data_IF_790804716143
#
_entry.id   IF_790804716143
#
_cell.length_a   1.000
_cell.length_b   1.000
_cell.length_c   1.000
_cell.angle_alpha   90.00
_cell.angle_beta   90.00
_cell.angle_gamma   90.00
#
_symmetry.space_group_name_H-M   'P 1'
#
loop_
_entity.id
_entity.type
_entity.pdbx_description
1 polymer ?
#
# COMPACT_ATOMS: atom_id res chain seq x y z
N UNK A 1 10.90 23.96 5.27
CA UNK A 1 9.86 23.40 5.31
C UNK A 1 9.01 24.04 6.74
N UNK A 2 9.80 24.53 7.97
CA UNK A 2 8.81 25.31 8.88
C UNK A 2 8.20 26.33 8.43
N UNK A 3 8.93 26.99 7.77
CA UNK A 3 8.74 28.94 7.72
C UNK A 3 7.90 28.27 5.85
N UNK A 4 7.99 27.67 5.06
CA UNK A 4 7.16 27.10 4.37
C UNK A 4 5.75 27.04 4.58
N UNK A 5 5.55 25.96 5.70
CA UNK A 5 3.87 25.57 6.28
C UNK A 5 3.63 27.25 6.95
N UNK A 6 4.26 27.60 7.51
CA UNK A 6 4.15 29.37 8.34
C UNK A 6 3.20 29.85 7.21
N UNK A 7 4.63 30.52 6.03
CA UNK A 7 3.60 31.28 5.26
C UNK A 7 2.85 30.93 4.34
N UNK A 8 2.22 29.59 4.20
CA UNK A 8 1.64 29.24 3.24
C UNK A 8 0.10 29.20 3.60
N UNK A 9 0.14 29.62 5.42
CA UNK A 9 -1.36 29.23 6.18
C UNK A 9 -2.16 28.28 6.13
N UNK A 10 -1.72 27.20 5.80
CA UNK A 10 -2.10 25.73 5.29
C UNK A 10 -2.43 25.05 6.66
N UNK A 11 -3.87 24.62 6.88
CA UNK A 11 -4.36 23.81 8.09
C UNK A 11 -4.29 22.50 8.15
N UNK A 12 -3.63 22.04 6.67
CA UNK A 12 -4.36 20.72 6.55
C UNK A 12 -2.79 20.20 5.93
N UNK A 13 -2.39 19.07 6.44
CA UNK A 13 -1.02 18.29 5.97
C UNK A 13 -1.48 16.85 5.71
N UNK A 14 -0.84 16.25 4.29
CA UNK A 14 -0.74 14.64 4.35
C UNK A 14 0.81 14.70 4.49
N UNK A 15 1.11 13.52 5.70
CA UNK A 15 2.37 13.11 5.65
C UNK A 15 2.47 11.76 4.98
N UNK A 16 3.55 11.47 4.24
CA UNK A 16 3.55 9.89 3.70
C UNK A 16 5.20 9.86 3.45
N UNK A 17 5.67 9.15 4.30
CA UNK A 17 6.95 8.43 4.51
C UNK A 17 7.75 8.42 3.17
N UNK A 18 9.29 8.64 2.73
CA UNK A 18 8.99 8.92 1.27
C UNK A 18 9.56 7.12 1.54
N UNK A 19 9.75 6.49 0.17
CA UNK A 19 10.50 5.02 -0.03
C UNK A 19 11.84 5.34 -0.30
N UNK A 20 12.74 6.04 0.82
CA UNK A 20 14.03 6.49 0.77
C UNK A 20 14.96 5.32 2.14
N UNK A 21 16.45 5.54 2.38
CA UNK A 21 17.01 5.30 3.11
C UNK A 21 16.63 5.54 4.18
N UNK A 22 16.60 6.91 4.67
CA UNK A 22 16.96 7.90 5.53
C UNK A 22 15.25 7.97 6.23
N UNK A 23 13.80 7.13 5.76
CA UNK A 23 12.77 7.19 5.72
C UNK A 23 12.63 7.75 7.04
N UNK A 24 13.16 6.98 8.10
CA UNK A 24 13.20 7.26 9.63
C UNK A 24 13.36 8.70 10.16
N UNK A 25 14.01 8.91 9.95
CA UNK A 25 14.71 10.58 9.92
C UNK A 25 13.92 11.49 9.12
N UNK A 26 13.62 11.54 7.84
CA UNK A 26 12.78 12.45 7.33
C UNK A 26 11.63 12.34 7.70
N UNK A 27 10.58 11.58 7.80
CA UNK A 27 9.28 11.81 8.20
C UNK A 27 9.50 11.88 9.92
N UNK A 28 10.46 12.01 10.82
CA UNK A 28 10.78 12.29 12.32
C UNK A 28 10.83 14.07 11.81
N UNK A 29 11.20 14.42 11.22
CA UNK A 29 11.70 15.96 11.00
C UNK A 29 10.71 16.66 10.29
N UNK A 30 9.30 15.80 9.41
CA UNK A 30 8.06 16.58 8.88
C UNK A 30 7.45 16.49 9.65
N UNK A 31 7.23 15.46 10.67
CA UNK A 31 6.32 15.43 12.04
C UNK A 31 6.58 16.72 13.05
N UNK A 32 7.90 16.84 13.10
CA UNK A 32 8.58 18.08 13.83
C UNK A 32 8.07 19.75 13.37
N UNK A 33 8.53 19.59 11.75
CA UNK A 33 8.41 20.80 11.09
C UNK A 33 6.63 21.16 11.12
N UNK A 34 5.73 20.25 10.97
CA UNK A 34 4.38 20.48 10.89
C UNK A 34 3.61 21.21 12.47
N UNK A 35 4.52 19.76 13.68
CA UNK A 35 3.79 20.44 14.70
C UNK A 35 4.49 21.94 14.90
N UNK A 36 6.19 22.17 14.84
CA UNK A 36 6.41 23.66 15.09
C UNK A 36 6.09 24.88 14.17
N UNK A 37 5.22 24.53 13.29
CA UNK A 37 4.10 25.82 12.04
C UNK A 37 3.14 25.37 12.79
N UNK A 38 2.61 24.22 13.94
CA UNK A 38 1.22 24.62 14.06
C UNK A 38 0.44 24.18 13.48
N UNK A 39 0.32 23.19 12.64
CA UNK A 39 -0.75 22.80 11.46
C UNK A 39 -1.23 21.50 12.34
N UNK A 40 -2.96 22.43 12.48
CA UNK A 40 -3.90 21.46 13.28
C UNK A 40 -4.38 20.43 12.59
N UNK A 41 -4.31 19.68 11.25
CA UNK A 41 -4.94 18.69 10.85
C UNK A 41 -4.00 17.64 10.02
N UNK A 42 -3.39 16.93 10.96
CA UNK A 42 -2.16 15.98 9.91
C UNK A 42 -2.44 14.77 9.93
N UNK A 43 -2.96 14.43 8.31
CA UNK A 43 -3.58 12.80 7.93
C UNK A 43 -1.81 12.19 7.97
N UNK A 44 -1.92 11.15 8.47
CA UNK A 44 -0.51 10.41 8.69
C UNK A 44 -0.69 8.67 7.75
N UNK A 45 -0.02 8.85 6.34
CA UNK A 45 -0.24 7.45 6.09
C UNK A 45 1.04 6.41 6.43
N UNK A 46 0.27 5.41 7.21
CA UNK A 46 1.15 4.38 8.12
C UNK A 46 0.90 3.04 7.14
N UNK A 47 1.49 1.85 7.69
CA UNK A 47 1.52 0.26 6.97
C UNK A 47 0.30 -0.16 8.04
N UNK A 48 -0.57 -1.08 7.15
CA UNK A 48 -0.96 -2.25 8.36
C UNK A 48 -0.18 -3.30 8.31
N UNK A 49 0.02 -4.06 9.68
CA UNK A 49 0.83 -4.84 10.09
C UNK A 49 2.22 -4.25 10.90
N UNK A 50 1.92 -3.30 10.67
CA UNK A 50 3.48 -2.52 11.71
C UNK A 50 3.31 -2.87 13.34
N UNK A 51 2.19 -3.03 13.67
CA UNK A 51 1.81 -3.49 15.03
C UNK A 51 2.42 -5.04 15.33
N UNK A 52 1.80 -6.46 14.15
CA UNK A 52 2.17 -7.07 13.91
C UNK A 52 3.66 -7.33 13.73
N UNK A 53 4.33 -6.59 12.86
CA UNK A 53 6.10 -6.66 12.84
C UNK A 53 6.79 -7.04 14.10
N UNK A 54 7.47 -8.16 14.05
CA UNK A 54 8.81 -8.45 15.02
C UNK A 54 9.90 -7.09 15.38
N UNK A 55 10.41 -6.43 15.98
CA UNK A 55 11.86 -5.67 15.90
C UNK A 55 12.74 -6.10 15.22
N UNK A 56 13.35 -7.68 15.24
CA UNK A 56 14.70 -8.54 14.94
C UNK A 56 14.13 -8.68 13.45
N UNK A 57 12.93 -9.09 13.06
CA UNK A 57 12.70 -9.59 11.75
C UNK A 57 11.89 -8.33 10.60
N UNK A 58 11.38 -7.55 11.31
CA UNK A 58 10.64 -6.92 10.36
C UNK A 58 10.93 -5.60 10.67
N UNK A 59 12.17 -4.87 11.23
CA UNK A 59 12.10 -3.85 11.79
C UNK A 59 11.67 -2.62 11.02
N UNK A 60 12.17 -2.71 9.44
CA UNK A 60 11.48 -1.18 8.84
C UNK A 60 9.76 -1.14 8.93
N UNK A 61 9.11 -2.21 8.49
CA UNK A 61 7.69 -2.23 9.23
C UNK A 61 7.48 -1.78 10.64
N UNK A 62 8.20 -2.60 11.57
CA UNK A 62 8.51 -1.53 12.98
C UNK A 62 8.62 -0.24 13.63
N UNK A 63 9.39 0.34 12.31
CA UNK A 63 9.69 1.52 12.57
C UNK A 63 8.34 2.62 12.59
N UNK A 64 7.27 2.17 11.55
CA UNK A 64 6.09 2.84 11.45
C UNK A 64 5.96 3.32 12.78
N UNK A 65 5.40 2.13 14.14
CA UNK A 65 4.58 2.68 15.29
C UNK A 65 5.59 3.62 16.50
N UNK A 66 7.00 3.80 16.08
CA UNK A 66 7.73 5.25 16.87
C UNK A 66 7.06 6.37 15.96
N UNK A 67 6.68 6.21 14.59
CA UNK A 67 6.72 7.53 13.61
C UNK A 67 5.11 7.82 13.85
N UNK A 68 4.03 6.76 14.28
CA UNK A 68 2.88 6.69 14.68
C UNK A 68 2.48 7.66 16.33
N UNK A 69 3.19 6.94 17.31
CA UNK A 69 3.68 8.08 18.68
C UNK A 69 4.05 8.81 18.33
N UNK A 70 5.16 9.51 17.19
CA UNK A 70 4.99 10.97 17.34
C UNK A 70 4.41 11.79 16.87
N UNK A 71 3.24 11.41 15.52
CA UNK A 71 2.53 11.93 15.31
C UNK A 71 1.59 12.18 16.20
N UNK A 72 0.78 10.73 16.95
CA UNK A 72 0.04 11.01 18.18
C UNK A 72 0.43 11.76 19.69
N UNK A 73 1.19 11.73 19.95
CA UNK A 73 2.16 12.75 20.71
C UNK A 73 2.02 14.25 20.70
N UNK A 74 0.99 14.79 18.73
CA UNK A 74 1.00 16.30 19.20
C UNK A 74 -0.40 16.10 19.85
N UNK A 75 -1.13 14.80 19.92
CA UNK A 75 -2.84 15.19 20.10
C UNK A 75 -2.92 15.45 21.79
N UNK A 76 -3.99 16.80 21.49
CA UNK A 76 -4.10 17.43 22.49
C UNK A 76 -3.37 18.42 22.52
N UNK A 77 -2.94 18.99 22.14
CA UNK A 77 -2.27 20.07 22.17
C UNK A 77 -3.03 21.95 21.98
N UNK A 78 -3.09 22.53 23.26
CA UNK A 78 -4.07 23.40 23.26
C UNK A 78 -3.47 24.19 22.67
N UNK A 79 -2.29 24.33 21.87
CA UNK A 79 -2.10 26.01 20.99
C UNK A 79 -2.83 26.30 19.78
N UNK A 80 -3.94 25.38 19.39
CA UNK A 80 -5.20 25.34 17.91
C UNK A 80 -6.40 25.24 18.84
N UNK A 81 -7.20 25.84 18.18
CA UNK A 81 -8.67 25.65 18.86
C UNK A 81 -9.53 24.53 18.61
N UNK A 82 -8.24 23.45 18.00
CA UNK A 82 -8.91 21.90 17.60
C UNK A 82 -7.91 21.02 18.69
N UNK A 83 -6.87 21.58 19.09
CA UNK A 83 -5.81 20.94 19.54
C UNK A 83 -5.28 20.46 18.36
N UNK A 84 -3.81 20.03 18.33
CA UNK A 84 -3.58 18.85 16.72
C UNK A 84 -4.47 17.38 17.32
N UNK A 85 -5.28 16.92 16.31
CA UNK A 85 -6.18 15.72 16.80
C UNK A 85 -5.70 15.02 15.29
N UNK A 86 -4.37 14.46 15.03
CA UNK A 86 -3.91 13.96 13.93
C UNK A 86 -4.87 12.22 13.58
N UNK A 87 -4.73 12.20 12.15
CA UNK A 87 -5.33 10.94 11.77
C UNK A 87 -4.88 9.71 10.85
N UNK A 88 -5.07 9.01 11.33
CA UNK A 88 -4.02 7.97 10.89
C UNK A 88 -4.47 6.76 10.04
N UNK A 89 -4.14 6.26 8.66
CA UNK A 89 -4.62 5.46 7.41
C UNK A 89 -3.18 4.43 7.82
N UNK A 90 -3.60 3.51 8.25
CA UNK A 90 -2.60 2.32 8.28
C UNK A 90 -3.01 1.82 6.69
N UNK A 91 -2.24 1.65 5.37
CA UNK A 91 -2.27 1.35 4.57
C UNK A 91 -2.06 -0.17 4.37
N UNK A 92 -2.66 -1.00 3.27
CA UNK A 92 -2.93 -2.79 3.51
C UNK A 92 -1.69 -2.70 2.26
N UNK A 93 -1.21 -4.07 1.75
CA UNK A 93 -0.04 -3.92 0.49
C UNK A 93 -0.45 -3.50 -0.80
N UNK A 94 -0.08 -2.57 -1.23
CA UNK A 94 -0.23 -2.25 -1.97
C UNK A 94 -0.46 -3.36 -3.76
N UNK A 95 -1.98 -3.33 -4.01
CA UNK A 95 -1.97 -4.76 -4.94
C UNK A 95 -0.95 -3.84 -6.24
N UNK A 96 -0.77 -2.76 -6.66
CA UNK A 96 0.10 -1.89 -7.39
C UNK A 96 1.63 -3.11 -7.13
N UNK A 97 2.06 -3.23 -5.99
CA UNK A 97 3.06 -4.60 -6.25
C UNK A 97 3.17 -5.58 -6.49
N UNK A 98 1.92 -5.71 -7.40
CA UNK A 98 2.13 -7.34 -8.08
C UNK A 98 2.73 -7.05 -9.68
N UNK A 99 2.72 -5.55 -10.16
CA UNK A 99 2.95 -5.11 -11.26
C UNK A 99 4.93 -5.14 -11.53
N UNK A 100 5.73 -5.82 -10.18
CA UNK A 100 6.72 -5.68 -10.34
C UNK A 100 6.98 -7.23 -10.57
N UNK A 101 6.11 -8.44 -10.69
CA UNK A 101 5.90 -9.40 -11.11
C UNK A 101 5.08 -9.82 -12.49
N UNK A 102 4.58 -8.57 -13.04
CA UNK A 102 4.44 -8.50 -14.31
C UNK A 102 5.08 -9.07 -15.45
N UNK A 103 6.21 -8.88 -15.66
CA UNK A 103 7.15 -9.37 -16.64
C UNK A 103 7.22 -10.99 -16.91
N UNK A 104 7.30 -11.95 -15.43
CA UNK A 104 7.27 -13.27 -15.31
C UNK A 104 5.85 -13.79 -15.70
N UNK A 105 4.29 -12.94 -15.43
CA UNK A 105 2.82 -13.08 -15.51
C UNK A 105 3.11 -12.88 -16.86
N UNK A 106 3.46 -12.09 -17.82
CA UNK A 106 3.60 -11.72 -19.19
C UNK A 106 4.46 -13.04 -20.11
N UNK A 107 5.22 -13.09 -19.52
CA UNK A 107 5.92 -14.61 -20.54
C UNK A 107 5.57 -15.97 -20.32
N UNK A 108 5.44 -16.18 -18.88
CA UNK A 108 5.36 -17.64 -18.27
C UNK A 108 3.65 -18.19 -17.76
N UNK A 109 2.87 -17.00 -17.95
CA UNK A 109 1.59 -17.29 -17.26
C UNK A 109 1.25 -17.64 -15.64
N UNK A 110 2.25 -17.16 -15.00
CA UNK A 110 3.05 -17.00 -13.41
C UNK A 110 3.13 -16.00 -12.69
N UNK A 111 2.27 -15.54 -11.58
CA UNK A 111 2.47 -14.89 -10.30
C UNK A 111 3.32 -15.56 -9.35
N UNK A 112 4.43 -14.94 -9.20
CA UNK A 112 5.27 -15.69 -8.43
C UNK A 112 5.80 -14.58 -6.97
N UNK A 113 4.63 -15.47 -5.88
CA UNK A 113 4.73 -14.46 -4.43
C UNK A 113 5.28 -15.10 -3.16
N UNK A 114 6.43 -14.63 -2.89
CA UNK A 114 6.82 -15.10 -2.01
C UNK A 114 5.92 -15.27 -0.30
N UNK A 115 4.70 -16.02 -0.26
CA UNK A 115 3.63 -15.70 0.52
C UNK A 115 3.32 -16.77 0.94
N UNK A 116 3.70 -17.93 0.90
CA UNK A 116 3.19 -19.42 1.10
C UNK A 116 1.69 -19.68 0.61
N UNK A 117 2.08 -21.38 0.76
CA UNK A 117 0.53 -21.66 -0.15
C UNK A 117 -0.97 -21.50 0.35
N UNK A 118 -0.91 -20.97 1.50
CA UNK A 118 -2.16 -21.41 2.32
C UNK A 118 -2.98 -19.86 2.71
N UNK A 119 -1.66 -18.77 3.37
CA UNK A 119 -1.57 -17.70 4.11
C UNK A 119 -2.73 -16.99 3.20
N UNK A 120 -3.02 -15.97 3.74
CA UNK A 120 -4.26 -14.89 3.32
C UNK A 120 -3.55 -13.28 4.00
N UNK A 121 -3.90 -12.44 2.65
CA UNK A 121 -3.54 -11.16 2.53
C UNK A 121 -4.70 -10.12 2.01
N UNK A 122 -5.10 -9.32 2.18
CA UNK A 122 -6.23 -8.26 1.92
C UNK A 122 -5.32 -6.96 0.89
N UNK A 123 -5.10 -7.04 -0.45
CA UNK A 123 -4.20 -6.32 -1.16
C UNK A 123 -5.57 -5.27 -1.50
N UNK A 124 -5.07 -4.19 -0.97
CA UNK A 124 -5.75 -2.67 -1.67
C UNK A 124 -5.01 -1.97 -2.87
N UNK A 125 -6.07 -1.29 -3.57
CA UNK A 125 -5.55 -0.57 -4.83
C UNK A 125 -5.11 0.80 -4.25
N UNK A 126 -4.00 1.65 -4.49
CA UNK A 126 -3.52 2.61 -4.11
C UNK A 126 -4.73 3.58 -4.47
N UNK A 127 -5.29 3.86 -5.29
CA UNK A 127 -6.41 4.27 -5.73
C UNK A 127 -7.49 4.70 -4.46
N UNK A 128 -7.57 3.35 -4.05
CA UNK A 128 -8.27 3.62 -2.95
C UNK A 128 -8.19 4.05 -1.43
N UNK A 129 -6.58 3.85 -1.51
CA UNK A 129 -6.33 4.42 -0.31
C UNK A 129 -5.94 6.01 -0.34
N UNK A 130 -5.60 6.32 -1.90
CA UNK A 130 -6.23 8.13 -2.32
C UNK A 130 -7.34 8.63 -2.04
N UNK A 131 -8.05 7.86 -2.38
CA UNK A 131 -9.51 8.32 -2.28
C UNK A 131 -10.08 8.39 -0.56
N UNK A 132 -9.23 7.73 0.01
CA UNK A 132 -10.04 7.69 1.62
C UNK A 132 -9.12 8.45 2.21
N UNK A 133 -7.79 9.39 1.54
CA UNK A 133 -7.23 9.83 2.17
C UNK A 133 -7.63 10.92 1.65
N UNK A 134 -8.13 11.25 0.36
CA UNK A 134 -9.17 12.65 -0.39
C UNK A 134 -10.46 12.83 0.44
N UNK A 135 -10.77 11.78 1.20
CA UNK A 135 -12.30 12.22 1.74
C UNK A 135 -11.77 12.61 3.40
N UNK A 136 -10.69 12.42 4.04
CA UNK A 136 -9.83 12.50 5.26
C UNK A 136 -9.85 14.18 4.93
N UNK A 137 -9.09 14.47 4.27
CA UNK A 137 -8.35 15.51 3.82
C UNK A 137 -9.39 16.58 3.79
N UNK A 138 -10.17 16.97 3.22
CA UNK A 138 -11.15 17.69 2.59
C UNK A 138 -12.44 17.31 3.16
N UNK A 139 -12.54 16.71 4.00
CA UNK A 139 -13.41 17.01 5.26
C UNK A 139 -14.37 17.97 5.72
N UNK A 140 -15.42 18.57 5.82
CA UNK A 140 -16.08 19.46 5.68
C UNK A 140 -16.78 19.44 7.36
N UNK A 141 -15.24 19.43 8.63
CA UNK A 141 -15.90 19.84 9.74
C UNK A 141 -15.42 21.42 9.97
N UNK A 142 -15.71 21.86 11.06
CA UNK A 142 -15.44 23.07 11.61
C UNK A 142 -14.26 23.47 11.35
N UNK A 143 -13.67 22.61 11.90
CA UNK A 143 -11.71 23.31 11.71
C UNK A 143 -10.96 22.47 10.85
N UNK A 144 -11.66 21.99 9.72
CA UNK A 144 -10.91 21.19 8.83
C UNK A 144 -11.14 19.71 8.65
N UNK A 145 -10.79 18.84 9.10
CA UNK A 145 -11.03 17.19 9.44
C UNK A 145 -12.63 17.60 9.55
N UNK A 146 -13.30 16.93 9.24
CA UNK A 146 -14.60 15.48 9.96
C UNK A 146 -14.30 15.59 11.45
N UNK A 147 -15.13 16.14 12.11
CA UNK A 147 -15.08 15.18 13.65
C UNK A 147 -15.14 14.47 13.74
N UNK A 148 -15.57 13.07 13.08
CA UNK A 148 -15.38 12.04 13.07
C UNK A 148 -14.25 10.92 12.88
N UNK A 149 -12.97 11.58 12.01
CA UNK A 149 -11.82 11.41 11.80
C UNK A 149 -10.48 11.90 12.58
N UNK A 150 -10.81 13.02 13.97
CA UNK A 150 -9.98 13.29 14.68
C UNK A 150 -9.66 12.26 15.40
N UNK A 151 -8.36 12.43 15.57
CA UNK A 151 -7.60 10.97 16.67
C UNK A 151 -7.85 9.56 15.97
N UNK A 152 -8.06 9.26 14.39
CA UNK A 152 -8.50 8.09 14.14
C UNK A 152 -6.90 7.14 14.12
N UNK A 153 -7.26 6.63 14.26
CA UNK A 153 -6.36 5.59 13.78
C UNK A 153 -7.33 4.14 12.79
N UNK A 154 -7.07 4.05 11.50
CA UNK A 154 -7.96 3.31 10.54
C UNK A 154 -6.77 2.74 9.83
N UNK A 155 -7.12 1.30 9.51
CA UNK A 155 -6.26 0.09 8.84
C UNK A 155 -7.19 -0.13 7.71
N UNK A 156 -6.69 0.45 6.34
CA UNK A 156 -7.33 0.41 5.29
C UNK A 156 -7.13 -0.88 4.36
N UNK A 157 -7.74 -2.14 3.85
CA UNK A 157 -7.10 -3.11 3.20
C UNK A 157 -8.37 -3.25 1.91
N UNK A 158 -7.69 -4.23 1.42
CA UNK A 158 -8.45 -4.74 -0.11
C UNK A 158 -9.80 -5.42 0.94
N UNK A 159 -10.89 -5.57 -0.17
CA UNK A 159 -12.15 -5.89 0.46
C UNK A 159 -12.20 -7.62 0.74
N UNK A 160 -11.18 -8.23 0.43
CA UNK A 160 -11.05 -9.71 0.24
C UNK A 160 -9.65 -10.31 0.80
N UNK A 161 -9.86 -11.05 1.70
CA UNK A 161 -8.61 -11.86 2.35
C UNK A 161 -8.80 -12.81 1.00
N UNK A 162 -7.06 -12.79 0.29
CA UNK A 162 -7.37 -13.76 -0.87
C UNK A 162 -6.07 -15.05 -0.13
N UNK A 163 -6.08 -16.27 -0.68
CA UNK A 163 -4.34 -16.79 -0.71
C UNK A 163 -3.46 -16.45 -2.36
N UNK A 164 -2.73 -16.42 -2.51
CA UNK A 164 -2.04 -16.45 -3.94
C UNK A 164 -2.88 -17.26 -4.99
N UNK A 165 -3.16 -18.66 -4.86
CA UNK A 165 -4.36 -18.86 -5.48
C UNK A 165 -5.39 -18.12 -6.00
N UNK A 166 -5.77 -17.83 -4.88
CA UNK A 166 -6.96 -16.81 -5.42
C UNK A 166 -6.64 -15.75 -6.24
N UNK A 167 -5.67 -14.93 -5.13
CA UNK A 167 -5.01 -13.65 -6.47
C UNK A 167 -4.92 -14.17 -8.03
N UNK A 168 -4.20 -15.07 -8.12
CA UNK A 168 -3.95 -15.88 -9.63
C UNK A 168 -5.51 -16.21 -10.34
N UNK A 169 -6.33 -16.64 -9.27
CA UNK A 169 -7.58 -16.94 -10.15
C UNK A 169 -8.49 -15.59 -10.24
N UNK A 170 -8.37 -14.67 -9.50
CA UNK A 170 -8.92 -13.21 -10.32
C UNK A 170 -8.15 -12.85 -11.33
N UNK A 171 -7.03 -13.09 -11.51
CA UNK A 171 -6.26 -12.62 -12.76
C UNK A 171 -6.45 -13.19 -13.93
N UNK A 172 -7.26 -14.16 -13.74
CA UNK A 172 -7.14 -15.10 -14.72
C UNK A 172 -8.24 -14.98 -15.33
N UNK A 173 -9.31 -14.31 -14.53
CA UNK A 173 -10.65 -14.48 -14.85
C UNK A 173 -11.31 -12.62 -15.47
N UNK A 174 -10.15 -11.83 -14.94
CA UNK A 174 -10.15 -10.50 -15.48
C UNK A 174 -9.56 -10.49 -16.91
N UNK A 175 -7.92 -11.16 -17.05
CA UNK A 175 -7.69 -11.29 -18.22
C UNK A 175 -7.63 -12.47 -19.33
N UNK A 176 -9.15 -13.17 -18.75
CA UNK A 176 -9.22 -14.37 -19.88
C UNK A 176 -8.40 -15.19 -20.09
N UNK A 177 -7.38 -15.22 -19.34
CA UNK A 177 -6.22 -15.76 -19.94
C UNK A 177 -5.05 -17.04 -18.42
N UNK A 178 -5.23 -18.20 -18.66
CA UNK A 178 -4.42 -19.12 -17.30
C UNK A 178 -3.32 -17.93 -16.78
N UNK A 179 -3.57 -17.83 -15.18
CA UNK A 179 -2.75 -17.16 -14.17
C UNK A 179 -2.60 -18.48 -13.19
N UNK A 180 -1.22 -18.71 -13.32
CA UNK A 180 -1.11 -19.51 -11.85
C UNK A 180 0.04 -18.48 -11.22
N UNK A 181 -0.65 -19.84 -9.49
CA UNK A 181 0.30 -18.78 -8.67
C UNK A 181 1.73 -20.02 -8.30
N UNK A 182 2.97 -19.45 -8.10
CA UNK A 182 3.75 -19.76 -7.32
C UNK A 182 4.75 -19.03 -6.39
N UNK A 183 4.76 -20.01 -4.85
CA UNK A 183 5.09 -19.66 -3.55
C UNK A 183 6.57 -19.87 -4.25
N UNK A 184 6.94 -18.91 -4.35
CA UNK A 184 8.58 -18.54 -4.30
C UNK A 184 9.40 -18.33 -3.04
N UNK A 185 10.85 -18.62 -2.79
CA UNK A 185 11.21 -18.18 -1.64
C UNK A 185 11.69 -16.80 -1.82
N UNK A 186 11.88 -16.22 -0.16
CA UNK A 186 12.53 -14.76 -0.17
C UNK A 186 13.72 -14.25 -0.57
N UNK A 187 14.87 -15.60 -1.01
CA UNK A 187 15.58 -15.28 -2.24
C UNK A 187 15.55 -15.15 -3.36
N UNK A 188 14.16 -15.63 -3.70
CA UNK A 188 13.82 -15.31 -5.24
C UNK A 188 13.31 -14.55 -5.32
N UNK A 189 12.25 -13.87 -5.00
CA UNK A 189 11.53 -12.67 -4.38
C UNK A 189 12.59 -11.08 -4.66
N UNK A 190 13.19 -11.58 -3.74
CA UNK A 190 14.65 -10.49 -3.49
C UNK A 190 15.47 -9.99 -4.84
N UNK A 191 15.52 -11.28 -6.23
CA UNK A 191 16.16 -11.17 -7.12
C UNK A 191 15.16 -10.63 -7.97
N UNK A 192 13.78 -11.07 -8.40
CA UNK A 192 12.64 -10.41 -8.91
C UNK A 192 12.39 -8.59 -8.77
N UNK A 193 12.04 -8.14 -7.42
CA UNK A 193 12.24 -7.60 -7.31
C UNK A 193 13.47 -6.00 -7.42
N UNK A 194 14.49 -7.03 -7.22
CA UNK A 194 15.53 -5.71 -7.95
C UNK A 194 15.99 -5.75 -9.04
N UNK A 195 15.41 -6.71 -9.69
CA UNK A 195 15.55 -6.80 -11.56
C UNK A 195 14.34 -5.48 -12.24
N UNK A 196 13.42 -5.43 -11.35
CA UNK A 196 11.97 -4.35 -11.21
C UNK A 196 11.89 -3.48 -11.07
N UNK A 197 12.75 -3.40 -10.08
CA UNK A 197 12.32 -1.85 -9.18
C UNK A 197 13.83 -0.95 -9.36
N UNK A 198 13.05 0.14 -9.95
CA UNK A 198 14.11 0.98 -9.44
C UNK A 198 14.17 2.27 -8.25
N UNK A 199 13.47 1.60 -7.75
CA UNK A 199 13.35 2.31 -6.30
C UNK A 199 14.61 1.93 -5.39
N UNK A 200 14.56 2.90 -4.12
CA UNK A 200 15.34 2.79 -3.61
C UNK A 200 15.62 1.54 -3.07
N UNK A 201 16.24 1.48 -2.58
CA UNK A 201 17.07 -0.71 -1.86
C UNK A 201 15.80 -0.65 -0.56
N UNK A 202 16.06 0.20 -0.07
CA UNK A 202 14.90 0.46 1.58
C UNK A 202 13.38 0.12 0.79
N UNK A 203 13.24 0.11 -0.19
CA UNK A 203 11.33 0.16 -0.36
C UNK A 203 11.30 -1.77 -0.76
N UNK A 204 12.88 -2.03 -1.20
CA UNK A 204 12.59 -3.77 -0.99
C UNK A 204 12.58 -4.41 0.05
N UNK A 205 13.43 -3.79 0.97
CA UNK A 205 13.19 -4.75 2.42
C UNK A 205 11.69 -4.30 3.38
N UNK A 206 10.92 -3.53 2.79
CA UNK A 206 9.51 -3.13 3.40
C UNK A 206 8.41 -4.14 2.56
N UNK A 207 8.70 -4.23 1.26
CA UNK A 207 8.05 -5.67 0.54
C UNK A 207 8.32 -6.79 1.26
N UNK A 208 9.49 -7.56 1.36
CA UNK A 208 10.20 -8.68 2.08
C UNK A 208 9.69 -8.56 2.90
N UNK A 209 9.96 -7.55 4.09
CA UNK A 209 9.51 -7.83 5.57
C UNK A 209 8.06 -8.01 5.71
N UNK A 210 7.29 -6.99 4.74
CA UNK A 210 5.29 -7.38 4.57
C UNK A 210 5.34 -9.22 3.74
N UNK A 211 5.76 -9.70 2.96
CA UNK A 211 5.78 -10.80 2.91
C UNK A 211 6.42 -11.84 3.82
N UNK A 212 7.39 -11.62 4.78
CA UNK A 212 7.02 -12.34 5.70
C UNK A 212 5.87 -12.26 7.17
N UNK A 213 5.45 -11.38 7.03
CA UNK A 213 4.38 -11.34 8.11
C UNK A 213 3.36 -12.50 7.51
N UNK A 214 3.25 -12.11 6.24
CA UNK A 214 2.16 -12.79 5.33
C UNK A 214 2.82 -14.13 5.34
N UNK A 215 3.94 -15.03 5.52
CA UNK A 215 4.10 -16.05 5.74
C UNK A 215 4.18 -16.50 7.23
N UNK A 216 4.23 -15.57 7.76
CA UNK A 216 3.80 -15.83 9.62
C UNK A 216 2.48 -15.94 9.51
N UNK A 217 1.51 -15.58 9.27
CA UNK A 217 0.52 -15.94 9.52
C UNK A 217 -0.49 -14.67 9.34
N UNK A 218 0.37 -13.63 10.17
CA UNK A 218 -0.10 -12.47 11.00
C UNK A 218 -1.15 -11.79 9.81
N UNK A 219 -1.19 -11.75 8.61
CA UNK A 219 -2.34 -10.62 8.01
C UNK A 219 -3.32 -11.59 7.86
N UNK A 220 -3.73 -13.14 8.17
CA UNK A 220 -4.84 -13.88 8.03
C UNK A 220 -5.78 -13.38 8.22
N UNK A 221 -6.07 -12.48 8.98
CA UNK A 221 -7.57 -11.96 9.49
C UNK A 221 -7.59 -10.16 9.61
N UNK A 222 -6.39 -9.51 8.43
CA UNK A 222 -6.52 -8.04 8.59
C UNK A 222 -7.23 -8.00 7.25
N UNK A 223 -8.74 -7.59 7.60
CA UNK A 223 -9.34 -7.30 6.56
C UNK A 223 -10.08 -6.49 7.31
N UNK A 224 -10.72 -5.03 6.37
CA UNK A 224 -11.38 -4.19 7.31
C UNK A 224 -11.92 -3.18 6.15
N UNK A 225 -13.12 -2.79 6.76
CA UNK A 225 -14.78 -2.10 6.26
C UNK A 225 -13.94 -0.34 6.37
N UNK A 226 -12.75 -0.12 6.81
CA UNK A 226 -12.81 1.30 6.58
C UNK A 226 -12.44 2.34 6.00
N UNK A 227 -12.72 1.67 4.62
CA UNK A 227 -13.01 2.52 2.76
C UNK A 227 -14.38 2.59 2.89
N UNK A 228 -15.22 1.73 3.01
CA UNK A 228 -16.18 1.92 2.41
C UNK A 228 -17.32 2.49 3.88
N UNK A 229 -16.70 2.70 5.18
CA UNK A 229 -17.32 3.54 6.57
C UNK A 229 -17.17 4.78 5.93
N UNK A 230 -16.06 5.21 5.52
CA UNK A 230 -15.89 6.74 4.88
C UNK A 230 -16.16 7.09 3.81
N UNK A 231 -16.01 6.73 2.74
CA UNK A 231 -16.60 6.54 1.48
C UNK A 231 -17.40 6.51 0.91
N UNK A 232 -18.52 5.91 1.93
CA UNK A 232 -19.67 5.11 1.37
C UNK A 232 -19.65 4.32 -0.12
N UNK A 233 -18.43 4.10 -0.83
CA UNK A 233 -18.27 3.35 -1.67
C UNK A 233 -17.57 2.13 -1.39
N UNK A 234 -17.79 0.92 -2.78
CA UNK A 234 -16.99 -0.41 -3.03
C UNK A 234 -15.28 -0.32 -2.56
N UNK A 235 -14.42 -0.83 -2.30
CA UNK A 235 -13.20 -0.36 -2.41
C UNK A 235 -12.72 -1.63 -3.83
N UNK A 236 -11.92 -1.22 -4.81
CA UNK A 236 -11.98 -2.28 -5.58
C UNK A 236 -11.13 -3.73 -5.74
N UNK A 237 -12.13 -4.43 -6.41
CA UNK A 237 -11.80 -6.00 -5.80
C UNK A 237 -10.42 -6.06 -6.84
N UNK A 238 -10.39 -7.98 -6.53
CA UNK A 238 -8.93 -7.61 -7.51
C UNK A 238 -8.94 -8.53 -8.16
N UNK A 239 -10.33 -8.40 -9.19
CA UNK A 239 -10.52 -8.58 -10.30
C UNK A 239 -10.10 -7.14 -11.17
N UNK A 240 -10.70 -6.32 -10.45
CA UNK A 240 -11.17 -4.97 -10.89
C UNK A 240 -9.37 -4.64 -11.21
N UNK A 241 -8.69 -4.88 -10.30
CA UNK A 241 -7.45 -4.68 -10.60
C UNK A 241 -6.75 -5.39 -11.38
N UNK A 242 -6.64 -6.34 -11.57
CA UNK A 242 -6.67 -6.49 -12.83
C UNK A 242 -6.84 -6.24 -14.23
N UNK A 243 -8.03 -5.98 -14.26
CA UNK A 243 -8.51 -5.39 -15.41
C UNK A 243 -8.20 -3.95 -16.02
N UNK A 244 -7.42 -3.56 -14.62
CA UNK A 244 -7.35 -1.56 -15.10
C UNK A 244 -5.94 -1.88 -15.43
N UNK A 245 -5.54 -2.85 -15.11
CA UNK A 245 -3.67 -3.00 -15.49
C UNK A 245 -3.37 -4.32 -16.59
N UNK A 246 -4.74 -4.32 -17.17
CA UNK A 246 -4.60 -5.66 -17.85
C UNK A 246 -2.81 -5.25 -19.35
N UNK A 247 -3.23 -4.38 -20.04
CA UNK A 247 -1.83 -4.52 -20.75
C UNK A 247 -0.20 -4.74 -19.83
N UNK A 248 -0.74 -4.77 -18.45
CA UNK A 248 0.93 -4.77 -18.02
C UNK A 248 0.68 -6.38 -18.04
N UNK A 249 -0.14 -7.21 -17.51
CA UNK A 249 -0.24 -8.57 -17.05
C UNK A 249 -0.25 -9.67 -18.43
N UNK A 250 -1.23 -8.84 -19.76
CA UNK A 250 -1.30 -9.77 -20.62
C UNK A 250 0.10 -10.31 -21.61
N UNK A 251 -0.02 -11.46 -21.64
CA UNK A 251 1.39 -12.16 -23.01
C UNK A 251 1.22 -10.84 -24.27
N UNK A 252 2.52 -10.62 -24.55
CA UNK A 252 2.54 -9.72 -25.73
C UNK A 252 2.57 -10.81 -26.74
N UNK A 253 1.44 -10.69 -27.45
CA UNK A 253 1.63 -11.88 -28.36
C UNK A 253 2.25 -12.12 -29.33
N UNK A 254 2.86 -13.01 -29.21
CA UNK A 254 4.17 -13.29 -30.67
C UNK A 254 3.40 -13.75 -31.58
N UNK A 255 4.26 -12.68 -32.78
CA UNK A 255 3.89 -12.90 -34.21
C UNK A 255 4.08 -14.33 -34.47
N UNK A 256 3.40 -15.45 -34.07
CA UNK A 256 3.34 -16.78 -34.51
C UNK A 256 2.93 -16.53 -36.03
N UNK A 257 4.15 -16.77 -37.09
CA UNK A 257 4.27 -16.91 -38.12
C UNK A 257 3.40 -17.50 -38.78
N UNK A 258 2.21 -17.66 -39.14
CA UNK A 258 1.32 -18.16 -40.16
C UNK A 258 1.94 -18.29 -41.04
N UNK A 259 2.80 -18.73 -41.31
CA UNK A 259 3.83 -19.36 -42.83
C UNK A 259 2.69 -20.34 -43.10
N UNK A 260 1.47 -19.99 -43.98
CA UNK A 260 1.12 -20.99 -44.93
C UNK A 260 1.42 -21.34 -45.88
N UNK A 261 1.86 -22.80 -45.68
CA UNK A 261 2.31 -23.88 -46.92
C UNK A 261 1.47 -23.43 -47.41
N UNK A 262 1.64 -22.89 -48.98
CA UNK A 262 1.17 -23.27 -50.31
C UNK A 262 1.90 -24.49 -50.73
N UNK A 263 0.61 -26.10 -50.61
CA UNK A 263 1.17 -26.90 -51.13
C UNK A 263 0.86 -26.34 -52.79
N UNK A 264 1.64 -26.52 -53.99
CA UNK A 264 1.47 -26.54 -55.13
C UNK A 264 1.34 -28.25 -55.36
N UNK A 265 0.16 -28.10 -55.74
CA UNK A 265 -0.04 -29.67 -56.83
C UNK A 265 0.04 -29.18 -58.49
#
# INVERSE_FOLDING_TARGET
MIKTLKDSGCDTVCLIPPAHKDKFNIAIELISATKKANVPNVLFISTAGCDLADRDKQPHLRQFINLECLVLATKGDGSTSTGHSPCIIRAGFYAENFLLYAPQAQKEGILPLPIGQSHLMAPVALGDISQLAAHVLTGKGKNGFDDRHRGQLMVCTGPKLCTGSQIAEAASKALGSSMEFEDISEAEARKVLKAQSDSDPSELHYLLEYYSLVREGKTNYISTTAFVNVTGTHPQEPEDFFKTYEESFMRKGGEDGHASKKRKG
#
